data_IF_314183307544
#
_entry.id   IF_314183307544
#
_cell.length_a   1.000
_cell.length_b   1.000
_cell.length_c   1.000
_cell.angle_alpha   90.00
_cell.angle_beta   90.00
_cell.angle_gamma   90.00
#
_symmetry.space_group_name_H-M   'P 1'
#
loop_
_entity.id
_entity.type
_entity.pdbx_description
1 polymer ?
#
# COMPACT_ATOMS: atom_id res chain seq x y z
N UNK A 1 -0.72 12.60 18.03
CA UNK A 1 -1.97 12.84 16.47
C UNK A 1 -0.56 12.40 15.14
N UNK A 2 0.15 13.20 14.59
CA UNK A 2 0.94 13.42 14.10
C UNK A 2 2.20 12.44 13.84
N UNK A 3 2.60 11.99 14.59
CA UNK A 3 3.76 10.89 14.34
C UNK A 3 3.05 9.28 14.10
N UNK A 4 1.73 9.36 14.56
CA UNK A 4 0.86 8.20 14.08
C UNK A 4 0.62 8.08 12.72
N UNK A 5 -0.31 9.04 12.38
CA UNK A 5 -0.28 9.15 11.05
C UNK A 5 0.57 9.25 10.02
N UNK A 6 2.06 9.71 10.15
CA UNK A 6 3.41 9.44 9.78
C UNK A 6 3.89 8.03 9.80
N UNK A 7 3.42 7.32 11.12
CA UNK A 7 3.75 5.93 10.91
C UNK A 7 2.88 4.79 10.28
N UNK A 8 1.83 5.41 10.47
CA UNK A 8 0.78 4.55 9.58
C UNK A 8 0.99 4.81 7.86
N UNK A 9 1.14 6.00 7.53
CA UNK A 9 1.20 6.22 5.76
C UNK A 9 1.92 6.57 5.36
N UNK A 10 3.63 6.56 5.61
CA UNK A 10 4.70 6.87 5.09
C UNK A 10 5.04 5.18 4.47
N UNK A 11 4.75 4.17 5.44
CA UNK A 11 5.33 3.13 4.90
C UNK A 11 4.34 2.59 3.21
N UNK A 12 3.57 2.79 3.33
CA UNK A 12 2.18 2.39 2.44
C UNK A 12 3.00 3.65 0.95
N UNK A 13 3.33 5.14 1.49
CA UNK A 13 3.32 5.38 0.46
C UNK A 13 5.15 5.66 0.11
N UNK A 14 6.06 4.96 0.90
CA UNK A 14 7.38 5.05 0.42
C UNK A 14 7.99 3.13 0.30
N UNK A 15 7.27 2.57 0.13
CA UNK A 15 7.75 0.87 0.26
C UNK A 15 6.77 0.24 -0.53
N UNK A 16 7.88 -0.58 -2.06
CA UNK A 16 6.84 -1.57 -2.39
C UNK A 16 6.58 -2.74 -1.99
N UNK A 17 7.84 -3.29 -0.82
CA UNK A 17 8.18 -4.85 -0.29
C UNK A 17 7.85 -4.53 1.19
N UNK A 18 7.01 -5.51 1.59
CA UNK A 18 7.18 -5.93 3.03
C UNK A 18 7.99 -6.05 4.19
N UNK A 19 7.99 -6.45 5.33
CA UNK A 19 9.43 -5.90 6.50
C UNK A 19 10.39 -7.17 5.89
N UNK A 20 10.24 -7.74 4.63
CA UNK A 20 11.49 -8.88 4.52
C UNK A 20 11.80 -9.23 3.06
N UNK A 21 11.99 -7.57 2.39
CA UNK A 21 12.61 -7.42 1.43
C UNK A 21 13.15 -6.11 0.94
N UNK A 22 14.05 -6.19 -0.06
CA UNK A 22 15.02 -5.03 -0.25
C UNK A 22 14.36 -3.63 -1.19
N UNK A 23 14.48 -2.81 -0.73
CA UNK A 23 14.16 -1.97 -1.78
C UNK A 23 15.14 -1.79 -2.49
N UNK A 24 14.25 -1.76 -3.79
CA UNK A 24 15.97 -1.55 -4.96
C UNK A 24 15.81 -0.07 -5.39
N UNK A 25 16.46 0.86 -5.04
CA UNK A 25 17.08 1.94 -5.17
C UNK A 25 16.66 2.20 -7.03
N UNK A 26 16.37 3.06 -7.47
CA UNK A 26 16.79 3.12 -8.99
C UNK A 26 15.53 3.53 -9.75
N UNK A 27 14.14 2.64 -9.22
CA UNK A 27 13.11 2.34 -10.46
C UNK A 27 12.06 3.42 -10.03
N UNK A 28 11.48 3.60 -11.07
CA UNK A 28 10.82 4.75 -11.39
C UNK A 28 9.54 4.71 -11.28
N UNK A 29 9.11 3.86 -10.19
CA UNK A 29 7.81 3.81 -9.32
C UNK A 29 7.60 4.41 -8.02
N UNK A 30 9.09 5.29 -7.88
CA UNK A 30 8.95 6.10 -6.82
C UNK A 30 8.47 7.40 -6.66
N UNK A 31 8.23 7.58 -8.14
CA UNK A 31 6.93 8.62 -8.14
C UNK A 31 5.64 8.56 -8.16
N UNK A 32 4.99 7.16 -8.09
CA UNK A 32 3.69 7.04 -8.25
C UNK A 32 3.41 6.58 -6.09
N UNK A 33 2.51 7.41 -6.26
CA UNK A 33 1.37 7.82 -4.89
C UNK A 33 1.16 6.52 -4.42
N UNK A 34 1.30 5.32 -4.70
CA UNK A 34 1.33 4.18 -3.76
C UNK A 34 1.91 2.90 -4.46
N UNK A 35 3.19 2.74 -4.06
CA UNK A 35 4.05 1.75 -5.01
C UNK A 35 3.95 0.40 -5.20
N UNK A 36 3.04 -0.21 -4.28
CA UNK A 36 2.55 -1.55 -4.19
C UNK A 36 1.72 -1.71 -4.60
N UNK A 37 0.58 -0.86 -5.73
CA UNK A 37 -0.14 -0.91 -6.30
C UNK A 37 0.17 -0.78 -7.86
N UNK A 38 1.55 -0.06 -7.66
CA UNK A 38 1.77 -0.18 -9.31
C UNK A 38 1.75 -1.37 -10.12
N UNK A 39 1.84 -2.77 -9.86
CA UNK A 39 1.50 -3.57 -10.88
C UNK A 39 0.24 -4.46 -11.17
N UNK A 40 -1.02 -2.95 -10.20
CA UNK A 40 -2.33 -4.02 -10.85
C UNK A 40 -2.68 -3.55 -12.10
N UNK A 41 -2.58 -2.80 -12.97
CA UNK A 41 -3.41 -2.74 -14.42
C UNK A 41 -2.55 -3.74 -15.05
N UNK A 42 -1.00 -3.99 -15.04
CA UNK A 42 -0.74 -5.55 -15.43
C UNK A 42 -1.71 -6.81 -15.29
N UNK A 43 -1.35 -6.96 -13.96
CA UNK A 43 -2.29 -7.67 -12.86
C UNK A 43 -3.66 -8.42 -14.27
N UNK A 44 -4.30 -6.94 -14.13
CA UNK A 44 -5.41 -7.22 -15.32
C UNK A 44 -5.52 -7.24 -16.41
N UNK A 45 -4.55 -7.14 -17.00
CA UNK A 45 -3.91 -7.52 -18.69
C UNK A 45 -3.83 -9.39 -18.51
N UNK A 46 -3.52 -10.02 -17.21
CA UNK A 46 -3.67 -11.63 -17.57
C UNK A 46 -4.46 -12.09 -17.95
N UNK A 47 -5.00 -12.97 -18.62
CA UNK A 47 -5.96 -14.05 -18.17
C UNK A 47 -5.70 -14.91 -16.91
N UNK A 48 -7.58 -14.81 -16.80
CA UNK A 48 -7.82 -15.07 -15.28
C UNK A 48 -7.34 -17.04 -15.26
N UNK A 49 -6.97 -17.54 -16.30
CA UNK A 49 -6.70 -19.20 -16.23
C UNK A 49 -5.24 -19.48 -16.03
N UNK A 50 -4.47 -17.99 -16.02
CA UNK A 50 -2.97 -18.35 -16.63
C UNK A 50 -2.49 -18.03 -15.16
N UNK A 51 -1.13 -18.73 -15.16
CA UNK A 51 -0.29 -19.02 -13.67
C UNK A 51 0.36 -17.91 -13.88
N UNK A 52 0.43 -16.85 -14.21
CA UNK A 52 0.72 -15.57 -14.12
C UNK A 52 -0.37 -14.84 -13.08
N UNK A 53 -1.29 -14.75 -13.46
CA UNK A 53 -3.04 -13.93 -12.88
C UNK A 53 -2.72 -14.88 -11.75
N UNK A 54 -2.79 -16.27 -11.74
CA UNK A 54 -3.26 -16.89 -10.10
C UNK A 54 -1.82 -16.50 -9.23
N UNK A 55 -0.49 -16.55 -9.68
CA UNK A 55 0.15 -15.92 -8.39
C UNK A 55 0.79 -14.52 -8.15
N UNK A 56 0.10 -13.87 -9.08
CA UNK A 56 0.04 -12.31 -9.07
C UNK A 56 -1.14 -11.71 -8.04
N UNK A 57 -2.57 -12.55 -8.22
CA UNK A 57 -3.56 -12.45 -7.68
C UNK A 57 -3.66 -11.68 -6.36
N UNK A 58 -3.03 -12.83 -5.45
CA UNK A 58 -3.08 -12.94 -4.05
C UNK A 58 -2.14 -12.06 -3.29
N UNK A 59 -0.86 -11.72 -3.85
CA UNK A 59 0.07 -10.83 -3.56
C UNK A 59 -0.56 -9.64 -4.38
N UNK A 60 -1.55 -9.09 -5.33
CA UNK A 60 -2.38 -7.78 -5.03
C UNK A 60 -3.51 -7.37 -4.24
N UNK A 61 -3.88 -8.47 -3.75
CA UNK A 61 -5.18 -8.50 -2.65
C UNK A 61 -4.92 -8.19 -1.81
N UNK A 62 -3.38 -8.76 -1.39
CA UNK A 62 -3.11 -8.23 -0.16
C UNK A 62 -2.12 -6.86 -0.06
N UNK A 63 -1.41 -6.59 -1.09
CA UNK A 63 -1.16 -5.45 -1.00
C UNK A 63 -2.67 -4.00 -1.19
N UNK A 64 -3.54 -4.26 -1.74
CA UNK A 64 -4.62 -3.55 -1.96
C UNK A 64 -5.11 -3.29 -0.40
N UNK A 65 -5.07 -4.56 0.15
CA UNK A 65 -5.89 -4.65 1.79
C UNK A 65 -4.73 -4.01 3.04
N UNK A 66 -3.59 -4.19 2.57
CA UNK A 66 -2.90 -3.10 3.46
C UNK A 66 -2.89 -1.88 3.49
N UNK A 67 -3.09 -1.48 1.58
CA UNK A 67 -3.50 -0.25 2.06
C UNK A 67 -4.62 0.81 2.48
N UNK A 68 -5.85 -0.04 2.28
CA UNK A 68 -7.39 0.04 2.50
C UNK A 68 -6.98 -0.09 4.38
N UNK A 69 -6.19 -1.16 5.06
CA UNK A 69 -6.11 -1.00 6.29
C UNK A 69 -5.37 0.22 6.64
N UNK A 70 -4.34 0.76 6.25
CA UNK A 70 -3.54 1.82 6.56
C UNK A 70 -4.23 3.11 6.54
N UNK A 71 -4.80 3.33 5.82
CA UNK A 71 -6.27 4.35 5.43
C UNK A 71 -7.12 4.51 6.36
N UNK A 72 -8.12 3.53 7.13
CA UNK A 72 -8.88 3.30 7.77
C UNK A 72 -7.87 3.63 9.23
N UNK A 73 -6.83 3.30 9.80
CA UNK A 73 -5.95 3.31 10.87
C UNK A 73 -5.69 4.92 10.96
N UNK A 74 -5.35 5.87 9.81
CA UNK A 74 -4.77 6.84 10.11
C UNK A 74 -6.30 7.73 9.64
N UNK A 75 -7.55 7.63 9.06
CA UNK A 75 -8.36 8.22 9.63
C UNK A 75 -9.15 7.84 10.97
N UNK A 76 -9.02 6.79 11.35
CA UNK A 76 -9.70 6.75 12.93
C UNK A 76 -8.71 7.81 13.47
N UNK A 77 -7.41 7.34 13.66
CA UNK A 77 -6.41 8.34 14.27
C UNK A 77 -6.58 9.94 14.05
N UNK A 78 -7.05 10.20 13.37
CA UNK A 78 -7.51 11.59 12.59
C UNK A 78 -8.68 12.11 13.55
N UNK A 79 -9.77 11.15 13.51
CA UNK A 79 -11.04 11.64 14.21
C UNK A 79 -10.27 11.74 15.54
N UNK A 80 -9.80 10.69 16.47
CA UNK A 80 -9.46 11.26 17.29
C UNK A 80 -8.57 12.45 17.82
N UNK A 81 -7.91 12.79 17.28
CA UNK A 81 -7.61 13.46 17.27
C UNK A 81 -8.22 15.00 17.50
N UNK A 82 -8.47 15.13 16.31
CA UNK A 82 -10.01 16.49 16.14
C UNK A 82 -10.71 16.71 17.46
N UNK A 83 -11.29 15.26 17.93
CA UNK A 83 -12.45 15.12 18.97
C UNK A 83 -11.75 15.59 20.01
N UNK A 84 -10.46 14.92 20.50
CA UNK A 84 -9.23 15.55 21.78
C UNK A 84 -9.12 17.10 21.64
N UNK A 85 -9.45 17.67 20.61
CA UNK A 85 -9.33 19.20 20.39
C UNK A 85 -10.28 20.27 20.86
N UNK A 86 -11.34 19.44 20.87
CA UNK A 86 -12.31 20.16 21.04
C UNK A 86 -13.18 19.95 22.80
#
# INVERSE_FOLDING_TARGET
AMIQLSRTLTPIASTVVGPYGQDRYGHAWQTQMIPSLVPYPRLASYPRDSEEYQTWWVAMVRARNRVADALDQANVATRAALDATR
#
